data_IF_441542311770
#
_entry.id   IF_441542311770
#
_cell.length_a   1.000
_cell.length_b   1.000
_cell.length_c   1.000
_cell.angle_alpha   90.00
_cell.angle_beta   90.00
_cell.angle_gamma   90.00
#
_symmetry.space_group_name_H-M   'P 1'
#
loop_
_entity.id
_entity.type
_entity.pdbx_description
1 polymer ?
#
# COMPACT_ATOMS: atom_id res chain seq x y z
N UNK A 1 -6.24 1.67 -2.64
CA UNK A 1 -5.05 1.19 -2.30
C UNK A 1 -3.90 1.68 -2.77
N UNK A 2 -2.85 1.39 -2.88
CA UNK A 2 -1.80 2.19 -4.12
C UNK A 2 -0.48 0.78 -4.13
N UNK A 3 0.01 1.06 -5.48
CA UNK A 3 1.40 0.49 -5.96
C UNK A 3 2.63 1.40 -5.68
N UNK A 4 3.56 0.36 -5.45
CA UNK A 4 4.72 1.05 -4.64
C UNK A 4 6.32 0.32 -5.61
N UNK A 5 7.20 0.88 -5.90
CA UNK A 5 8.46 0.35 -6.87
C UNK A 5 8.89 0.94 -5.85
N UNK A 6 10.69 0.27 -5.43
CA UNK A 6 11.59 0.47 -4.45
C UNK A 6 12.64 1.37 -6.23
N UNK A 7 13.02 2.70 -6.05
CA UNK A 7 13.55 3.20 -6.67
C UNK A 7 14.87 3.73 -6.00
N UNK A 8 16.23 3.34 -6.10
CA UNK A 8 17.28 4.00 -5.78
C UNK A 8 17.14 4.05 -3.69
N UNK A 9 16.25 2.47 -3.69
CA UNK A 9 16.39 2.40 -2.57
C UNK A 9 15.17 2.99 -2.00
N UNK A 10 14.67 3.64 -2.54
CA UNK A 10 12.83 4.15 -2.10
C UNK A 10 12.30 3.73 -2.26
N UNK A 11 11.30 3.21 -1.58
CA UNK A 11 9.47 3.39 -1.97
C UNK A 11 8.91 4.45 -2.31
N UNK A 12 9.10 4.14 -3.62
CA UNK A 12 7.63 5.26 -4.85
C UNK A 12 6.53 4.85 -4.92
N UNK A 13 5.21 5.96 -4.79
CA UNK A 13 4.29 5.33 -5.13
C UNK A 13 3.88 5.17 -6.99
N UNK A 14 3.60 4.06 -7.00
CA UNK A 14 3.36 3.76 -9.27
C UNK A 14 2.18 4.44 -8.76
N UNK A 15 1.81 5.49 -10.09
CA UNK A 15 0.44 5.73 -10.00
C UNK A 15 -0.34 6.57 -9.08
N UNK A 16 -1.68 6.69 -9.47
CA UNK A 16 -2.76 6.96 -8.22
C UNK A 16 -3.49 6.14 -7.16
N UNK A 17 -3.74 6.45 -6.34
CA UNK A 17 -4.41 5.19 -5.98
C UNK A 17 -5.94 4.93 -6.54
N UNK A 18 -6.14 3.78 -6.34
CA UNK A 18 -7.29 3.13 -6.97
C UNK A 18 -7.80 2.06 -5.70
N UNK A 19 -8.98 2.12 -6.18
CA UNK A 19 -10.18 1.33 -5.39
C UNK A 19 -10.48 0.22 -6.73
N UNK A 20 -10.38 -1.08 -6.15
CA UNK A 20 -10.46 -2.20 -6.35
C UNK A 20 -11.07 -3.26 -5.86
N UNK A 21 -11.57 -4.02 -5.82
CA UNK A 21 -12.57 -5.22 -5.21
C UNK A 21 -10.98 -6.57 -5.61
N UNK A 22 -11.50 -7.77 -5.00
CA UNK A 22 -10.35 -8.80 -5.00
C UNK A 22 -10.19 -9.14 -6.68
N UNK A 23 -11.49 -9.34 -7.16
CA UNK A 23 -10.66 -10.04 -8.59
C UNK A 23 -10.06 -8.76 -9.34
N UNK A 24 -10.45 -7.63 -9.12
CA UNK A 24 -9.95 -6.23 -10.33
C UNK A 24 -8.57 -6.52 -9.61
N UNK A 25 -8.29 -6.45 -8.07
CA UNK A 25 -6.66 -6.42 -8.10
C UNK A 25 -5.95 -7.35 -8.11
N UNK A 26 -6.43 -8.65 -8.41
CA UNK A 26 -5.75 -9.92 -9.16
C UNK A 26 -5.49 -9.77 -10.35
N UNK A 27 -6.34 -8.78 -11.28
CA UNK A 27 -5.90 -8.67 -12.61
C UNK A 27 -4.94 -7.42 -12.59
N UNK A 28 -4.82 -6.67 -11.61
CA UNK A 28 -3.96 -5.40 -11.48
C UNK A 28 -2.36 -5.86 -11.30
N UNK A 29 -2.11 -7.25 -10.83
CA UNK A 29 -0.74 -7.54 -10.34
C UNK A 29 -0.22 -8.48 -11.53
N UNK A 30 0.28 -7.18 -12.06
CA UNK A 30 1.68 -7.80 -13.26
C UNK A 30 2.57 -8.59 -13.22
N UNK A 31 3.25 -9.18 -11.87
CA UNK A 31 4.41 -9.24 -11.52
C UNK A 31 4.73 -9.65 -10.25
N UNK A 32 5.28 -10.63 -9.84
CA UNK A 32 5.49 -10.50 -8.02
C UNK A 32 5.21 -9.48 -6.98
N UNK A 33 4.61 -9.57 -6.50
CA UNK A 33 4.42 -8.90 -5.80
C UNK A 33 3.55 -8.16 -4.25
N UNK A 34 4.22 -7.71 -3.55
CA UNK A 34 3.90 -8.19 -2.18
C UNK A 34 2.41 -7.48 -1.81
N UNK A 35 1.54 -7.97 -1.29
CA UNK A 35 -0.06 -7.18 -1.11
C UNK A 35 0.00 -7.30 0.58
N UNK A 36 0.37 -6.00 1.41
CA UNK A 36 -0.01 -6.19 2.54
C UNK A 36 -1.31 -5.29 2.99
N UNK A 37 -1.21 -5.02 4.26
CA UNK A 37 -2.51 -4.43 5.25
C UNK A 37 -3.79 -5.07 5.14
N UNK A 38 -4.87 -4.54 5.44
CA UNK A 38 -5.86 -5.10 6.00
C UNK A 38 -6.32 -6.14 4.30
N UNK A 39 -5.75 -7.60 4.74
CA UNK A 39 -6.75 -8.28 3.79
C UNK A 39 -7.58 -9.36 4.52
N UNK A 40 -8.73 -9.02 3.63
CA UNK A 40 -10.04 -9.98 4.11
C UNK A 40 -10.31 -11.02 3.67
N UNK A 41 -10.77 -12.29 4.50
CA UNK A 41 -10.53 -13.80 3.85
C UNK A 41 -10.77 -14.05 2.23
N UNK A 42 -11.64 -13.38 1.45
CA UNK A 42 -12.21 -13.80 0.62
C UNK A 42 -11.68 -12.68 -0.64
N UNK A 43 -10.78 -11.46 0.08
CA UNK A 43 -9.65 -10.89 -0.54
C UNK A 43 -8.38 -12.05 -0.78
N UNK A 44 -8.33 -12.30 0.23
CA UNK A 44 -6.85 -13.84 0.70
C UNK A 44 -7.18 -14.46 -0.09
N UNK A 45 -8.52 -15.23 -0.64
CA UNK A 45 -8.96 -16.53 -1.17
C UNK A 45 -8.97 -16.30 -2.70
N UNK A 46 -9.26 -15.24 -2.72
CA UNK A 46 -9.52 -14.42 -4.57
C UNK A 46 -8.08 -14.26 -4.65
N UNK A 47 -7.05 -13.90 -4.23
CA UNK A 47 -5.55 -13.78 -4.60
C UNK A 47 -4.78 -15.46 -4.51
N UNK A 48 -5.30 -15.79 -4.23
CA UNK A 48 -4.67 -17.38 -3.95
C UNK A 48 -5.56 -18.17 -4.97
N UNK A 49 -6.18 -17.79 -5.61
CA UNK A 49 -7.35 -18.63 -6.61
C UNK A 49 -6.66 -18.17 -8.22
N UNK A 50 -6.67 -16.87 -8.55
CA UNK A 50 -6.73 -15.74 -9.45
C UNK A 50 -5.31 -15.49 -9.53
N UNK A 51 -4.27 -15.20 -8.44
CA UNK A 51 -2.94 -14.79 -8.98
C UNK A 51 -2.08 -15.34 -8.30
N UNK A 52 -1.84 -16.74 -8.09
CA UNK A 52 -0.95 -17.06 -6.54
C UNK A 52 0.25 -17.35 -7.40
N UNK A 53 0.86 -16.79 -7.84
CA UNK A 53 2.37 -16.52 -8.62
C UNK A 53 2.59 -15.61 -8.79
N UNK A 54 1.96 -14.36 -8.73
CA UNK A 54 2.25 -12.84 -8.29
C UNK A 54 1.52 -12.03 -7.35
N UNK A 55 0.86 -13.05 -6.12
CA UNK A 55 0.43 -12.24 -4.83
C UNK A 55 1.33 -12.87 -3.56
N UNK A 56 2.05 -12.05 -3.10
CA UNK A 56 3.12 -12.67 -2.28
C UNK A 56 2.40 -11.70 -1.10
N UNK A 57 1.20 -13.02 -0.16
CA UNK A 57 0.61 -12.23 0.84
C UNK A 57 1.26 -12.02 2.01
N UNK A 58 1.12 -10.80 2.52
CA UNK A 58 2.03 -10.64 4.16
C UNK A 58 1.40 -11.48 5.11
N UNK A 59 1.86 -11.84 5.94
CA UNK A 59 1.07 -12.72 7.56
C UNK A 59 0.55 -11.70 8.00
N UNK A 60 0.10 -12.00 8.84
CA UNK A 60 -1.13 -11.06 9.73
C UNK A 60 0.00 -9.77 10.04
N UNK A 61 1.07 -10.44 10.98
CA UNK A 61 2.13 -10.26 11.85
C UNK A 61 2.45 -8.75 11.44
N UNK A 62 2.84 -8.98 9.90
CA UNK A 62 3.54 -7.72 8.99
C UNK A 62 2.50 -7.25 8.31
N UNK A 63 0.95 -7.37 8.48
CA UNK A 63 0.38 -6.19 8.08
C UNK A 63 -0.72 -5.32 9.41
N UNK A 64 0.31 -5.53 10.04
CA UNK A 64 -0.23 -4.32 11.16
C UNK A 64 0.35 -2.77 11.49
N UNK A 65 -0.78 -2.24 11.34
CA UNK A 65 -0.20 -0.54 11.51
C UNK A 65 0.24 0.02 12.75
N UNK A 66 1.64 -0.35 13.00
CA UNK A 66 2.09 0.08 14.17
C UNK A 66 3.11 1.38 13.69
N UNK A 67 2.49 2.58 14.74
CA UNK A 67 2.88 3.66 15.36
C UNK A 67 4.51 4.26 15.05
N UNK A 68 4.72 3.45 15.18
CA UNK A 68 6.55 3.69 15.51
C UNK A 68 7.04 3.40 13.35
N UNK A 69 6.29 2.87 12.65
CA UNK A 69 6.66 2.81 11.54
C UNK A 69 6.77 4.67 11.10
N UNK A 70 5.27 5.32 11.32
CA UNK A 70 5.33 6.31 11.14
C UNK A 70 6.25 7.39 10.95
N UNK A 71 6.58 6.93 13.01
CA UNK A 71 8.14 7.73 13.57
C UNK A 71 9.09 7.53 13.05
N UNK A 72 9.49 7.17 12.35
CA UNK A 72 10.72 6.32 11.52
C UNK A 72 10.42 7.40 10.06
N UNK A 73 9.49 7.34 9.29
CA UNK A 73 9.38 8.29 8.43
C UNK A 73 9.10 9.66 8.43
N UNK A 74 8.72 10.13 9.77
CA UNK A 74 8.41 11.56 9.80
C UNK A 74 10.01 11.41 10.25
N UNK A 75 10.82 11.14 11.23
CA UNK A 75 12.15 11.34 11.42
C UNK A 75 12.93 11.91 10.45
N UNK A 76 12.81 10.49 9.37
CA UNK A 76 13.68 10.91 7.90
C UNK A 76 13.31 12.34 7.26
N UNK A 77 11.91 12.72 7.25
CA UNK A 77 11.79 14.15 6.70
C UNK A 77 12.09 15.03 7.58
N UNK A 78 12.03 14.75 8.55
CA UNK A 78 12.09 16.15 10.09
C UNK A 78 13.83 16.35 9.61
N UNK A 79 14.78 15.33 9.45
CA UNK A 79 16.26 15.34 9.11
C UNK A 79 16.69 16.23 8.07
N UNK A 80 15.72 16.12 6.69
CA UNK A 80 16.17 16.86 5.59
C UNK A 80 15.18 18.23 5.36
N UNK A 81 14.23 18.60 6.61
CA UNK A 81 13.64 19.37 6.91
C UNK A 81 12.32 19.75 6.26
N UNK A 82 12.19 18.52 6.11
CA UNK A 82 10.85 18.17 5.53
C UNK A 82 9.48 18.79 6.04
N UNK A 83 8.54 19.52 6.18
CA UNK A 83 7.75 19.90 7.09
C UNK A 83 6.33 20.17 6.14
N UNK A 84 4.66 19.94 6.59
CA UNK A 84 3.38 19.41 5.64
C UNK A 84 3.17 21.36 6.92
N UNK A 85 2.31 22.08 6.19
CA UNK A 85 1.24 23.33 7.13
C UNK A 85 0.40 22.30 7.65
N UNK A 86 -0.36 22.28 8.51
CA UNK A 86 -1.39 21.55 9.74
C UNK A 86 -2.23 21.93 8.74
N UNK A 87 -2.67 23.53 8.57
CA UNK A 87 -3.94 23.85 7.84
C UNK A 87 -4.04 23.64 6.51
N UNK A 88 -3.50 23.38 5.72
CA UNK A 88 -2.78 22.61 4.73
C UNK A 88 -3.55 21.10 4.46
N UNK A 89 -3.32 20.15 5.26
CA UNK A 89 -3.58 18.83 5.28
C UNK A 89 -4.92 18.38 5.09
N UNK A 90 -5.87 17.54 4.13
CA UNK A 90 -6.59 17.25 3.87
C UNK A 90 -6.75 15.96 3.72
N UNK A 91 -7.69 14.67 4.19
CA UNK A 91 -8.27 13.38 3.70
C UNK A 91 -7.78 13.38 2.51
N UNK A 92 -7.09 12.08 1.55
CA UNK A 92 -7.65 12.15 0.57
C UNK A 92 -8.71 10.99 0.61
N UNK A 93 -9.82 11.09 0.34
CA UNK A 93 -11.03 9.88 0.01
C UNK A 93 -11.09 9.98 -1.54
N UNK A 94 -11.12 9.03 -2.18
CA UNK A 94 -11.50 8.14 -3.01
C UNK A 94 -12.94 8.03 -3.57
N UNK A 95 -13.61 8.19 -4.49
CA UNK A 95 -14.50 8.57 -5.11
C UNK A 95 -14.75 7.11 -6.22
N UNK A 96 -16.10 6.07 -5.67
CA UNK A 96 -16.15 5.33 -6.65
C UNK A 96 -17.44 5.86 -7.73
N UNK A 97 -17.08 6.52 -9.25
CA UNK A 97 -17.93 7.07 -9.87
C UNK A 97 -19.18 6.07 -10.36
#
# INVERSE_FOLDING_TARGET
MGFYDTVGGRWNRRGDYVLADAGHLAGLLERPTLVCGELSVELRATLKASAADRAILASEASAVRRAGFLAELAWERLERGERDDPASLAPIYLQSV
#
